data_IF_797169461121
#
_entry.id   IF_797169461121
#
_cell.length_a   1.000
_cell.length_b   1.000
_cell.length_c   1.000
_cell.angle_alpha   90.00
_cell.angle_beta   90.00
_cell.angle_gamma   90.00
#
_symmetry.space_group_name_H-M   'P 1'
#
loop_
_entity.id
_entity.type
_entity.pdbx_description
1 polymer ?
#
# COMPACT_ATOMS: atom_id res chain seq x y z
N UNK A 1 17.98 13.52 -8.65
CA UNK A 1 17.41 12.03 -9.36
C UNK A 1 16.14 12.12 -8.42
N UNK A 2 14.84 11.25 -8.41
CA UNK A 2 14.11 11.60 -7.73
C UNK A 2 14.28 11.03 -6.41
N UNK A 3 15.17 10.34 -5.62
CA UNK A 3 15.34 10.02 -4.75
C UNK A 3 15.94 11.09 -4.01
N UNK A 4 17.10 11.61 -4.36
CA UNK A 4 17.50 12.91 -4.17
C UNK A 4 16.45 13.97 -3.45
N UNK A 5 15.63 14.34 -4.89
CA UNK A 5 15.11 15.27 -4.18
C UNK A 5 14.09 15.05 -2.92
N UNK A 6 13.59 13.60 -2.74
CA UNK A 6 12.73 13.35 -1.80
C UNK A 6 13.64 13.12 -0.10
N UNK A 7 14.86 12.47 -0.22
CA UNK A 7 16.04 13.07 0.83
C UNK A 7 16.47 14.32 1.00
N UNK A 8 16.00 15.51 0.45
CA UNK A 8 16.87 16.77 0.45
C UNK A 8 15.66 17.38 0.83
N UNK A 9 14.42 16.97 1.00
CA UNK A 9 12.81 17.76 1.25
C UNK A 9 12.83 16.98 2.50
N UNK A 10 13.35 15.81 3.12
CA UNK A 10 12.67 15.23 4.62
C UNK A 10 14.02 16.03 5.59
N UNK A 11 15.33 15.87 4.61
CA UNK A 11 16.13 16.68 5.64
C UNK A 11 15.79 18.24 5.92
N UNK A 12 15.15 18.76 4.83
CA UNK A 12 14.78 20.26 5.05
C UNK A 12 13.92 20.32 6.09
N UNK A 13 12.55 19.89 6.14
CA UNK A 13 11.40 19.24 6.81
C UNK A 13 12.30 18.82 8.26
N UNK A 14 13.41 18.52 8.48
CA UNK A 14 13.80 17.71 10.00
C UNK A 14 12.57 16.29 10.36
N UNK A 15 12.25 15.21 9.45
CA UNK A 15 11.70 14.24 8.97
C UNK A 15 12.57 13.40 9.43
N UNK A 16 12.39 12.63 11.06
CA UNK A 16 13.25 11.87 11.34
C UNK A 16 12.48 10.32 11.80
N UNK A 17 11.18 10.39 11.08
CA UNK A 17 10.31 9.02 11.04
C UNK A 17 9.57 9.31 9.72
N UNK A 18 9.45 7.96 9.05
CA UNK A 18 8.92 8.11 7.91
C UNK A 18 7.78 6.47 8.03
N UNK A 19 6.52 6.89 7.81
CA UNK A 19 5.28 5.87 7.89
C UNK A 19 4.85 6.18 6.48
N UNK A 20 5.66 4.49 5.43
CA UNK A 20 4.58 4.24 4.36
C UNK A 20 3.37 3.41 4.57
N UNK A 21 2.62 4.37 3.73
CA UNK A 21 1.35 3.07 3.13
C UNK A 21 1.42 2.61 2.03
N UNK A 22 1.39 1.40 1.39
CA UNK A 22 1.77 0.69 0.14
C UNK A 22 2.42 -0.27 -0.05
N UNK A 23 2.31 -1.02 -0.91
CA UNK A 23 2.36 -2.28 -1.29
C UNK A 23 4.27 -2.44 -1.24
N UNK A 24 4.36 -3.27 -1.57
CA UNK A 24 6.14 -4.22 -1.86
C UNK A 24 7.09 -2.58 -2.64
N UNK A 25 6.51 -2.46 -3.57
CA UNK A 25 7.45 -1.24 -4.55
C UNK A 25 7.85 -0.05 -3.37
N UNK A 26 6.47 0.16 -2.94
CA UNK A 26 6.45 1.75 -1.97
C UNK A 26 7.35 0.74 -1.08
N UNK A 27 7.79 0.10 -0.13
CA UNK A 27 7.97 -0.28 1.06
C UNK A 27 9.54 -0.21 0.87
N UNK A 28 9.95 -1.26 -0.81
CA UNK A 28 11.23 -1.13 -1.37
C UNK A 28 11.92 0.04 -1.90
N UNK A 29 11.16 1.22 -2.33
CA UNK A 29 11.23 2.30 -2.08
C UNK A 29 11.63 2.97 -0.85
N UNK A 30 11.44 2.91 -0.04
CA UNK A 30 11.33 3.53 1.46
C UNK A 30 12.82 2.99 2.11
N UNK A 31 12.57 1.71 1.66
CA UNK A 31 14.42 1.40 1.99
C UNK A 31 15.20 1.63 1.24
N UNK A 32 15.33 1.61 0.32
CA UNK A 32 16.27 2.26 -0.59
C UNK A 32 16.47 3.77 -0.54
N UNK A 33 15.29 4.82 0.15
CA UNK A 33 15.76 6.32 0.77
C UNK A 33 16.11 6.60 1.82
N UNK A 34 15.78 5.17 2.86
CA UNK A 34 16.69 5.53 4.00
C UNK A 34 18.54 4.89 4.13
N UNK A 35 18.54 3.73 3.00
CA UNK A 35 19.89 3.69 2.76
C UNK A 35 20.39 4.59 2.02
N UNK A 36 20.04 5.98 1.40
CA UNK A 36 20.68 7.18 0.87
C UNK A 36 20.73 7.86 1.85
N UNK A 37 19.97 8.15 2.77
CA UNK A 37 19.86 9.14 3.34
C UNK A 37 21.26 8.48 4.73
N UNK A 38 20.91 7.18 5.11
CA UNK A 38 22.02 6.74 6.06
C UNK A 38 23.18 7.17 5.38
N UNK A 39 23.89 7.25 4.17
CA UNK A 39 25.12 7.25 3.45
C UNK A 39 25.53 9.06 3.44
N UNK A 40 24.65 9.54 3.27
CA UNK A 40 24.68 10.81 3.95
C UNK A 40 24.61 11.62 5.15
N UNK A 41 24.76 10.92 6.33
CA UNK A 41 24.92 11.25 7.40
C UNK A 41 23.66 11.63 8.45
N UNK A 42 22.18 11.25 7.96
CA UNK A 42 21.13 11.64 8.51
C UNK A 42 20.35 10.20 8.84
N UNK A 43 19.93 10.08 10.06
CA UNK A 43 19.30 9.39 10.55
C UNK A 43 17.60 9.30 10.16
N UNK A 44 16.72 8.22 9.09
CA UNK A 44 15.67 8.08 8.99
C UNK A 44 15.20 6.65 9.47
N UNK A 45 14.17 6.73 10.14
CA UNK A 45 13.31 5.56 10.68
C UNK A 45 12.35 5.37 9.54
N UNK A 46 12.10 4.34 8.79
CA UNK A 46 11.45 3.57 8.29
C UNK A 46 10.26 2.87 9.02
N UNK A 47 8.63 3.22 8.87
CA UNK A 47 8.04 2.45 9.18
C UNK A 47 6.79 1.94 8.08
N UNK A 48 7.10 0.48 7.92
CA UNK A 48 6.14 0.27 6.50
C UNK A 48 4.80 0.10 7.08
N UNK A 49 3.64 0.29 6.57
CA UNK A 49 1.99 0.35 6.78
C UNK A 49 1.75 -0.58 4.95
N UNK A 50 1.38 -1.64 5.26
CA UNK A 50 1.57 -2.88 4.45
C UNK A 50 0.14 -2.30 3.50
N UNK A 51 0.11 -2.13 2.18
CA UNK A 51 -1.17 -2.15 1.67
C UNK A 51 -1.73 -2.78 0.38
N UNK A 52 -2.63 -3.77 0.57
CA UNK A 52 -3.00 -4.50 -1.17
C UNK A 52 -4.32 -4.54 -0.57
N UNK A 53 -4.90 -4.66 -2.10
CA UNK A 53 -6.49 -5.29 -2.03
C UNK A 53 -6.37 -6.70 -2.35
N UNK A 54 -5.56 -7.00 -2.72
CA UNK A 54 -5.11 -8.87 -3.33
C UNK A 54 -5.04 -9.70 -2.26
N UNK A 55 -4.18 -8.78 -1.27
CA UNK A 55 -3.77 -9.77 0.03
C UNK A 55 -2.99 -10.89 -0.29
N UNK A 56 -1.72 -10.27 -1.15
CA UNK A 56 -0.45 -11.10 -1.67
C UNK A 56 0.74 -10.41 -1.12
N UNK A 57 0.79 -9.78 0.03
CA UNK A 57 1.99 -9.54 1.20
C UNK A 57 2.50 -10.43 1.71
N UNK A 58 3.32 -11.02 1.99
CA UNK A 58 4.21 -11.86 2.91
C UNK A 58 5.06 -11.32 3.89
N UNK A 59 4.99 -11.70 5.05
CA UNK A 59 3.76 -12.81 5.98
C UNK A 59 3.17 -12.49 6.30
N UNK A 60 1.61 -11.01 5.81
CA UNK A 60 0.74 -10.60 6.54
C UNK A 60 -0.08 -11.69 6.04
N UNK A 61 -1.15 -11.45 7.01
CA UNK A 61 -2.01 -12.50 7.06
C UNK A 61 -3.58 -12.16 6.37
N UNK A 62 -3.57 -10.44 6.24
CA UNK A 62 -4.72 -9.99 6.35
C UNK A 62 -3.86 -8.09 6.07
N UNK A 63 -4.05 -7.97 4.56
CA UNK A 63 -3.51 -6.61 4.33
C UNK A 63 -4.68 -5.62 4.36
N UNK A 64 -4.29 -3.88 4.63
CA UNK A 64 -5.43 -3.23 4.59
C UNK A 64 -6.06 -2.62 3.17
N UNK A 65 -7.30 -3.40 3.52
CA UNK A 65 -8.38 -3.23 2.45
C UNK A 65 -9.18 -4.21 1.86
N UNK A 66 -8.41 -5.32 2.24
CA UNK A 66 -8.68 -6.99 1.34
C UNK A 66 -9.71 -7.44 1.93
N UNK A 67 -10.46 -7.41 2.66
CA UNK A 67 -11.87 -7.92 3.14
C UNK A 67 -12.75 -7.35 2.72
N UNK A 68 -12.43 -5.54 2.84
CA UNK A 68 -13.86 -4.92 2.31
C UNK A 68 -13.44 -5.09 0.49
N UNK A 69 -12.70 -5.04 0.10
CA UNK A 69 -12.75 -5.64 -1.45
C UNK A 69 -13.39 -6.82 -1.95
N UNK A 70 -13.38 -7.91 -1.02
CA UNK A 70 -13.90 -9.07 -1.04
C UNK A 70 -14.82 -9.23 -1.08
N UNK A 71 -15.31 -8.26 0.33
CA UNK A 71 -17.10 -7.60 0.51
C UNK A 71 -17.68 -7.38 -0.41
N UNK A 72 -17.17 -6.36 -1.01
CA UNK A 72 -17.70 -5.52 -2.43
C UNK A 72 -17.70 -6.42 -3.43
N UNK A 73 -16.81 -7.09 -3.65
CA UNK A 73 -16.58 -7.57 -4.77
C UNK A 73 -17.81 -8.97 -4.78
N UNK A 74 -18.38 -9.27 -3.55
CA UNK A 74 -19.49 -10.66 -3.54
C UNK A 74 -20.67 -9.84 -3.73
N UNK A 75 -20.92 -8.60 -2.97
CA UNK A 75 -22.20 -7.65 -3.35
C UNK A 75 -22.19 -7.42 -4.97
N UNK A 76 -20.92 -6.86 -5.58
CA UNK A 76 -20.79 -6.97 -7.36
C UNK A 76 -21.70 -8.26 -8.22
N UNK A 77 -20.87 -9.17 -7.57
CA UNK A 77 -21.37 -10.61 -8.25
C UNK A 77 -22.44 -10.97 -8.15
N UNK A 78 -23.48 -10.14 -6.55
CA UNK A 78 -24.88 -10.57 -6.81
C UNK A 78 -25.75 -10.28 -7.44
N UNK A 79 -25.14 -8.83 -7.60
CA UNK A 79 -26.23 -8.09 -8.28
C UNK A 79 -26.15 -8.43 -10.08
N UNK A 80 -24.98 -9.03 -10.41
CA UNK A 80 -24.78 -9.58 -11.86
C UNK A 80 -25.49 -10.40 -12.17
N UNK A 81 -25.34 -11.78 -10.75
CA UNK A 81 -26.35 -12.80 -10.55
C UNK A 81 -27.86 -12.36 -11.40
N UNK A 82 -28.07 -11.42 -9.68
CA UNK A 82 -29.67 -11.30 -10.22
C UNK A 82 -30.08 -10.95 -11.51
N UNK A 83 -29.30 -9.74 -12.20
CA UNK A 83 -29.19 -9.42 -13.86
C UNK A 83 -29.46 -10.05 -14.86
N UNK A 84 -28.55 -11.45 -14.50
CA UNK A 84 -28.52 -12.21 -16.04
C UNK A 84 -29.80 -13.88 -15.59
N UNK A 85 -29.92 -14.00 -14.58
CA UNK A 85 -31.39 -14.52 -14.29
C UNK A 85 -32.58 -13.72 -14.81
N UNK A 86 -33.04 -14.95 -16.03
CA UNK A 86 -34.18 -14.52 -16.77
C UNK A 86 -35.43 -14.83 -15.73
N UNK A 87 -36.28 -13.57 -15.64
CA UNK A 87 -37.34 -13.75 -14.90
C UNK A 87 -38.17 -15.24 -14.99
N UNK A 88 -37.70 -16.14 -14.26
CA UNK A 88 -38.72 -17.19 -15.03
C UNK A 88 -39.59 -16.81 -13.53
N UNK A 89 -41.02 -16.45 -14.31
CA UNK A 89 -42.89 -16.61 -13.94
C UNK A 89 -43.20 -15.05 -13.39
N UNK A 90 -43.59 -14.76 -14.71
CA UNK A 90 -44.90 -14.33 -14.90
C UNK A 90 -45.40 -14.39 -16.40
#
# INVERSE_FOLDING_TARGET
>A
MPLEVAAKQLQKDCVTILHTIGGDDTNTMAAELTGYLSENNYDLTVVGLPKTVDNDIVPIAQSLGAATAAEQGALFFENIANENTPALGN
#
